data_IF_462567549070
#
_entry.id   IF_462567549070
#
_cell.length_a   1.000
_cell.length_b   1.000
_cell.length_c   1.000
_cell.angle_alpha   90.00
_cell.angle_beta   90.00
_cell.angle_gamma   90.00
#
_symmetry.space_group_name_H-M   'P 1'
#
loop_
_entity.id
_entity.type
_entity.pdbx_description
1 polymer ?
#
# COMPACT_ATOMS: atom_id res chain seq x y z
N UNK A 1 23.16 14.77 29.99
CA UNK A 1 22.57 15.33 28.47
C UNK A 1 23.06 14.31 27.72
N UNK A 2 22.21 12.80 27.42
CA UNK A 2 23.01 11.60 26.67
C UNK A 2 23.25 12.17 25.68
N UNK A 3 24.61 11.74 25.47
CA UNK A 3 24.92 11.90 23.69
C UNK A 3 24.50 10.55 23.21
N UNK A 4 23.32 11.09 22.08
CA UNK A 4 22.71 10.07 21.25
C UNK A 4 23.46 9.15 20.53
N UNK A 5 23.88 7.95 20.57
CA UNK A 5 24.57 6.94 19.62
C UNK A 5 24.75 7.33 18.14
N UNK A 6 25.80 7.16 17.38
CA UNK A 6 26.17 7.64 16.07
C UNK A 6 24.97 6.86 15.15
N UNK A 7 24.49 5.36 15.23
CA UNK A 7 23.73 5.22 14.82
C UNK A 7 22.27 5.47 14.93
N UNK A 8 21.62 5.95 16.05
CA UNK A 8 20.77 6.63 16.46
C UNK A 8 20.74 7.40 15.46
N UNK A 9 21.55 8.71 15.66
CA UNK A 9 21.45 9.99 15.24
C UNK A 9 21.57 9.90 12.83
N UNK A 10 22.49 8.80 13.03
CA UNK A 10 22.28 8.43 11.50
C UNK A 10 21.15 8.20 11.08
N UNK A 11 20.62 7.21 11.73
CA UNK A 11 19.25 6.41 11.68
C UNK A 11 18.01 7.89 11.11
N UNK A 12 17.96 8.50 12.42
CA UNK A 12 16.90 9.90 12.42
C UNK A 12 17.43 11.00 11.43
N UNK A 13 18.64 10.63 11.20
CA UNK A 13 18.66 12.15 9.52
C UNK A 13 18.09 11.21 7.92
N UNK A 14 18.78 10.21 8.12
CA UNK A 14 18.24 9.39 6.88
C UNK A 14 17.15 8.82 6.32
N UNK A 15 16.24 8.57 7.75
CA UNK A 15 14.97 7.65 7.83
C UNK A 15 13.97 8.54 6.36
N UNK A 16 13.35 7.69 5.94
CA UNK A 16 12.49 8.56 5.28
C UNK A 16 10.83 8.13 5.27
N UNK A 17 10.30 8.97 6.33
CA UNK A 17 8.49 8.02 6.52
C UNK A 17 8.33 7.19 5.58
N UNK A 18 7.70 8.47 4.47
CA UNK A 18 6.78 7.97 3.80
C UNK A 18 7.36 6.85 2.36
N UNK A 19 9.03 6.77 2.49
CA UNK A 19 9.11 5.77 1.47
C UNK A 19 9.09 4.18 2.33
N UNK A 20 9.56 4.01 3.84
CA UNK A 20 9.10 2.95 4.37
C UNK A 20 7.62 3.05 4.38
N UNK A 21 6.83 3.38 4.31
CA UNK A 21 5.39 3.41 4.45
C UNK A 21 4.48 3.03 3.24
N UNK A 22 5.00 3.56 2.29
CA UNK A 22 5.04 3.18 0.72
C UNK A 22 5.15 1.29 0.65
N UNK A 23 6.69 1.88 0.70
CA UNK A 23 6.92 0.10 0.57
C UNK A 23 5.94 -1.04 1.59
N UNK A 24 5.79 -0.33 2.31
CA UNK A 24 5.07 -1.62 3.59
C UNK A 24 3.81 -1.83 2.59
N UNK A 25 2.74 -0.85 2.27
CA UNK A 25 1.66 -1.38 1.59
C UNK A 25 1.93 -1.78 -0.01
N UNK A 26 2.99 -1.80 -0.68
CA UNK A 26 3.82 -2.70 -1.96
C UNK A 26 4.45 -4.15 -1.32
N UNK A 27 4.52 -4.27 -0.34
CA UNK A 27 4.65 -5.47 -0.27
C UNK A 27 3.55 -6.13 0.39
N UNK A 28 2.69 -5.69 1.50
CA UNK A 28 1.64 -6.23 2.14
C UNK A 28 0.23 -6.37 0.92
N UNK A 29 -0.27 -5.70 -0.21
CA UNK A 29 -0.86 -6.15 -0.86
C UNK A 29 -0.87 -7.45 -2.03
N UNK A 30 0.80 -7.40 -2.97
CA UNK A 30 0.35 -8.88 -3.92
C UNK A 30 0.48 -9.94 -2.65
N UNK A 31 1.21 -9.62 -2.04
CA UNK A 31 1.43 -10.77 -0.70
C UNK A 31 0.00 -11.30 0.06
N UNK A 32 -1.08 -10.18 -0.11
CA UNK A 32 -2.45 -10.48 0.62
C UNK A 32 -2.94 -11.64 -0.73
N UNK A 33 -2.84 -10.79 -1.75
CA UNK A 33 -3.31 -11.74 -3.67
C UNK A 33 -2.44 -13.49 -3.14
N UNK A 34 -1.24 -13.38 -3.37
CA UNK A 34 -0.30 -14.34 -3.28
C UNK A 34 -1.48 -15.18 -1.96
N UNK A 35 -1.81 -14.75 -1.11
CA UNK A 35 -2.63 -16.02 0.19
C UNK A 35 -3.68 -16.31 -0.14
N UNK A 36 -4.43 -15.16 -0.78
CA UNK A 36 -5.59 -15.33 -1.54
C UNK A 36 -5.48 -16.84 -2.60
N UNK A 37 -4.40 -16.16 -3.32
CA UNK A 37 -3.92 -17.67 -4.19
C UNK A 37 -4.00 -18.96 -3.59
N UNK A 38 -3.33 -18.75 -2.74
CA UNK A 38 -3.33 -20.17 -1.96
C UNK A 38 -4.17 -20.78 -1.63
N UNK A 39 -5.09 -20.09 -1.22
CA UNK A 39 -6.15 -20.61 -0.19
C UNK A 39 -7.00 -21.00 -1.20
N UNK A 40 -7.36 -20.79 -2.86
CA UNK A 40 -7.94 -21.33 -3.29
C UNK A 40 -7.23 -22.54 -4.08
N UNK A 41 -6.04 -22.84 -4.14
CA UNK A 41 -5.54 -23.43 -4.71
C UNK A 41 -5.47 -25.00 -3.42
N UNK A 42 -5.48 -24.67 -2.60
CA UNK A 42 -5.49 -25.65 -0.84
C UNK A 42 -6.51 -25.69 -0.61
N UNK A 43 -7.77 -25.28 -0.26
CA UNK A 43 -8.94 -25.31 -0.18
C UNK A 43 -8.56 -24.41 1.55
N UNK A 44 -7.12 -24.07 1.99
CA UNK A 44 -6.81 -23.57 3.59
C UNK A 44 -7.29 -22.90 3.62
N UNK A 45 -8.36 -22.17 4.58
CA UNK A 45 -8.72 -21.28 5.15
C UNK A 45 -7.84 -20.01 6.21
N UNK A 46 -6.79 -20.70 6.36
CA UNK A 46 -5.73 -19.92 6.80
C UNK A 46 -4.96 -19.16 6.14
N UNK A 47 -4.61 -19.46 4.90
CA UNK A 47 -4.11 -18.68 3.93
C UNK A 47 -4.88 -17.90 3.83
N UNK A 48 -6.36 -17.62 3.66
CA UNK A 48 -7.30 -16.58 3.36
C UNK A 48 -7.61 -15.44 5.13
N UNK A 49 -7.52 -16.06 5.83
CA UNK A 49 -7.14 -15.03 6.91
C UNK A 49 -6.11 -14.28 7.10
N UNK A 50 -5.18 -14.67 6.61
CA UNK A 50 -3.46 -14.24 6.48
C UNK A 50 -4.06 -13.00 5.31
N UNK A 51 -4.61 -13.40 4.39
CA UNK A 51 -4.70 -12.20 3.41
C UNK A 51 -5.68 -10.91 3.51
N UNK A 52 -6.30 -11.27 4.68
CA UNK A 52 -7.32 -10.40 5.27
C UNK A 52 -6.76 -9.72 6.71
N UNK A 53 -5.48 -10.50 7.50
CA UNK A 53 -4.63 -9.49 8.15
C UNK A 53 -4.07 -8.80 7.14
N UNK A 54 -2.99 -8.52 5.79
CA UNK A 54 -2.27 -8.42 5.15
C UNK A 54 -3.00 -7.17 5.16
N UNK A 55 -4.54 -7.47 4.08
CA UNK A 55 -5.15 -6.24 4.13
C UNK A 55 -5.84 -5.00 5.22
N UNK A 56 -5.81 -5.57 6.41
CA UNK A 56 -6.07 -4.46 7.24
C UNK A 56 -5.09 -4.14 7.51
N UNK A 57 -3.99 -4.43 7.72
CA UNK A 57 -2.44 -3.88 7.97
C UNK A 57 -2.18 -3.06 6.76
N UNK A 58 -2.44 -2.92 5.54
CA UNK A 58 -1.88 -2.42 4.62
C UNK A 58 -3.28 -1.17 4.69
N UNK A 59 -4.34 -1.00 5.05
CA UNK A 59 -5.47 -0.16 5.42
C UNK A 59 -4.77 0.86 6.14
N UNK A 60 -4.31 0.35 7.44
CA UNK A 60 -3.80 1.00 8.38
C UNK A 60 -2.70 1.91 8.02
N UNK A 61 -1.81 1.32 7.01
CA UNK A 61 -0.73 2.07 6.54
C UNK A 61 -0.59 2.74 5.72
N UNK A 62 -1.53 2.86 4.87
CA UNK A 62 -2.15 4.10 4.03
C UNK A 62 -2.58 5.53 4.19
N UNK A 63 -2.83 6.00 5.32
CA UNK A 63 -2.91 6.70 5.63
C UNK A 63 -1.64 7.45 6.63
N UNK A 64 -0.76 6.50 6.62
CA UNK A 64 0.59 7.28 7.01
C UNK A 64 1.48 7.40 5.53
N UNK A 65 1.45 7.05 5.22
CA UNK A 65 2.18 6.97 3.81
C UNK A 65 1.89 8.11 2.83
N UNK A 66 0.54 8.27 2.86
CA UNK A 66 -0.51 9.39 2.26
C UNK A 66 0.01 10.67 2.54
N UNK A 67 -0.53 11.28 4.56
CA UNK A 67 0.01 11.91 5.14
C UNK A 67 1.67 12.83 4.93
N UNK A 68 2.33 11.55 5.21
CA UNK A 68 4.10 11.62 4.84
C UNK A 68 4.07 11.83 3.49
N UNK A 69 3.62 11.54 2.63
CA UNK A 69 4.23 11.71 0.91
C UNK A 69 3.40 13.21 1.00
N UNK A 70 2.64 13.75 1.20
CA UNK A 70 1.91 15.04 1.35
C UNK A 70 3.14 16.15 1.82
N UNK A 71 3.44 16.06 2.80
CA UNK A 71 4.19 16.46 3.60
C UNK A 71 5.26 16.65 2.91
N UNK A 72 6.55 15.61 2.59
CA UNK A 72 7.72 15.34 2.15
C UNK A 72 7.44 16.26 0.75
N UNK A 73 6.06 16.03 -0.12
CA UNK A 73 5.85 16.99 -1.28
C UNK A 73 5.86 18.39 -1.10
N UNK A 74 5.46 19.26 -0.44
CA UNK A 74 5.38 19.86 0.34
C UNK A 74 6.66 20.90 0.80
N UNK A 75 7.76 19.66 1.64
CA UNK A 75 9.06 19.92 2.07
C UNK A 75 9.82 20.17 1.19
N UNK A 76 9.83 19.30 0.10
CA UNK A 76 11.42 19.04 -0.69
C UNK A 76 11.20 19.68 -2.43
N UNK A 77 9.72 19.71 -2.42
CA UNK A 77 9.30 19.85 -3.83
C UNK A 77 8.85 21.02 -3.67
N UNK A 78 8.45 21.92 -2.52
CA UNK A 78 7.75 23.04 -2.43
C UNK A 78 6.20 23.23 -2.84
N UNK A 79 5.58 22.38 -2.93
CA UNK A 79 4.21 22.18 -3.37
C UNK A 79 3.94 22.20 -5.31
N UNK A 80 5.40 22.10 -5.92
CA UNK A 80 5.72 22.27 -7.21
C UNK A 80 4.46 21.47 -7.66
N UNK A 81 3.86 21.52 -8.47
CA UNK A 81 2.79 20.90 -9.43
C UNK A 81 3.15 20.31 -10.75
N UNK A 82 3.97 18.48 -10.22
CA UNK A 82 4.26 18.12 -11.39
C UNK A 82 3.20 17.27 -11.54
N UNK A 83 2.89 16.64 -12.32
CA UNK A 83 1.55 15.67 -12.69
C UNK A 83 1.70 14.41 -12.44
N UNK A 84 3.40 13.69 -11.88
CA UNK A 84 3.67 13.12 -11.43
C UNK A 84 2.74 12.79 -9.86
N UNK A 85 2.80 13.67 -9.10
CA UNK A 85 1.98 13.95 -7.64
C UNK A 85 0.73 13.91 -7.21
N UNK A 86 0.04 14.26 -8.59
CA UNK A 86 -1.74 14.42 -8.75
C UNK A 86 -1.73 12.78 -8.91
N UNK A 87 -0.98 12.30 -9.84
CA UNK A 87 -1.40 10.62 -10.25
C UNK A 87 -1.13 9.89 -9.06
N UNK A 88 0.24 9.92 -8.28
CA UNK A 88 0.04 9.25 -6.85
C UNK A 88 -1.27 9.42 -5.92
N UNK A 89 -1.43 10.56 -5.99
CA UNK A 89 -2.06 10.85 -4.84
C UNK A 89 -3.99 10.15 -5.49
N UNK A 90 -4.18 10.64 -6.59
CA UNK A 90 -5.69 9.91 -7.12
C UNK A 90 -5.58 8.17 -7.29
N UNK A 91 -4.02 7.80 -7.31
CA UNK A 91 -3.88 5.70 -7.08
C UNK A 91 -4.13 5.79 -5.78
N UNK A 92 -3.10 6.64 -4.33
CA UNK A 92 -3.41 5.97 -2.89
C UNK A 92 -5.29 6.33 -2.89
N UNK A 93 -5.81 7.11 -3.50
CA UNK A 93 -7.47 6.85 -2.90
C UNK A 93 -8.11 6.18 -3.46
N UNK A 94 -7.54 5.31 -4.95
CA UNK A 94 -8.14 4.48 -5.82
C UNK A 94 -7.54 2.99 -5.00
N UNK A 95 -6.42 2.80 -4.52
CA UNK A 95 -5.80 1.86 -3.72
C UNK A 95 -6.71 1.24 -2.04
N UNK A 96 -6.56 2.89 -1.40
CA UNK A 96 -7.76 2.89 -0.33
C UNK A 96 -8.89 2.05 -0.74
N UNK A 97 -9.80 2.69 -1.48
CA UNK A 97 -11.07 2.14 -1.94
C UNK A 97 -11.21 0.98 -2.03
N UNK A 98 -10.00 0.52 -2.97
CA UNK A 98 -10.73 -0.87 -2.75
C UNK A 98 -10.25 -1.60 -2.17
N UNK A 99 -8.69 -1.33 -1.31
CA UNK A 99 -8.43 -2.30 0.31
C UNK A 99 -9.60 -2.24 1.00
N UNK A 100 -10.19 -1.25 1.23
CA UNK A 100 -11.07 -0.90 2.45
C UNK A 100 -12.94 -1.99 1.87
N UNK A 101 -13.13 -1.63 0.43
CA UNK A 101 -13.88 -2.27 -0.09
C UNK A 101 -13.93 -3.60 0.39
N UNK A 102 -12.83 -4.26 -0.13
CA UNK A 102 -12.04 -5.98 0.34
C UNK A 102 -12.27 -5.95 1.66
N UNK A 103 -11.90 -5.56 2.66
CA UNK A 103 -12.17 -5.50 3.78
C UNK A 103 -13.42 -5.36 4.40
N UNK A 104 -14.58 -4.58 4.25
CA UNK A 104 -15.65 -4.52 4.11
C UNK A 104 -16.48 -5.60 4.09
N UNK A 105 -16.67 -6.15 2.55
CA UNK A 105 -17.38 -6.76 2.10
C UNK A 105 -16.99 -8.29 2.69
N UNK A 106 -15.17 -8.65 3.31
CA UNK A 106 -15.55 -9.87 3.67
C UNK A 106 -15.40 -9.62 5.51
N UNK A 107 -15.46 -8.80 5.53
CA UNK A 107 -16.00 -8.55 7.55
C UNK A 107 -17.11 -8.72 7.42
N UNK A 108 -18.07 -8.29 6.78
CA UNK A 108 -19.73 -8.19 6.49
C UNK A 108 -19.99 -9.62 6.08
N UNK A 109 -19.37 -10.52 5.27
CA UNK A 109 -19.82 -11.55 4.47
C UNK A 109 -18.82 -12.55 4.75
N UNK A 110 -18.35 -13.27 6.41
CA UNK A 110 -16.77 -14.09 6.36
C UNK A 110 -17.47 -15.20 5.20
N UNK A 111 -17.79 -15.84 4.71
CA UNK A 111 -17.85 -17.01 4.11
C UNK A 111 -18.38 -16.85 2.32
N UNK A 112 -17.92 -15.36 1.93
CA UNK A 112 -17.88 -14.44 0.97
C UNK A 112 -16.96 -15.42 -0.41
N UNK A 113 -15.76 -16.09 -0.22
CA UNK A 113 -15.53 -17.35 -0.93
C UNK A 113 -15.69 -18.39 -1.45
N UNK A 114 -16.44 -18.56 -0.60
CA UNK A 114 -17.06 -19.81 -0.52
C UNK A 114 -18.64 -20.13 -1.10
N UNK A 115 -19.30 -19.02 -0.57
CA UNK A 115 -20.69 -18.94 -1.42
C UNK A 115 -20.53 -18.29 -2.72
N UNK A 116 -21.38 -18.80 -3.59
CA UNK A 116 -21.59 -18.33 -5.12
C UNK A 116 -22.49 -16.98 -5.32
N UNK A 117 -22.21 -16.11 -6.16
CA UNK A 117 -23.25 -15.13 -6.65
C UNK A 117 -22.20 -14.01 -6.58
N UNK A 118 -22.44 -12.98 -6.80
CA UNK A 118 -21.94 -11.11 -7.58
C UNK A 118 -20.62 -10.91 -6.09
N UNK A 119 -21.28 -11.30 -5.17
CA UNK A 119 -20.19 -10.34 -3.75
C UNK A 119 -18.55 -11.43 -4.06
N UNK A 120 -19.03 -12.42 -4.22
CA UNK A 120 -17.53 -13.10 -4.19
C UNK A 120 -16.15 -12.39 -5.70
N UNK A 121 -17.26 -12.16 -6.64
CA UNK A 121 -16.58 -11.23 -7.92
C UNK A 121 -16.05 -9.95 -6.99
N UNK A 122 -16.63 -8.82 -7.10
CA UNK A 122 -16.68 -8.02 -6.15
C UNK A 122 -15.28 -8.04 -4.93
N UNK A 123 -15.16 -8.91 -4.54
CA UNK A 123 -14.14 -9.37 -3.60
C UNK A 123 -12.73 -9.47 -4.14
N UNK A 124 -12.84 -10.26 -5.30
CA UNK A 124 -11.83 -10.86 -5.93
C UNK A 124 -11.13 -9.42 -7.01
N UNK A 125 -12.29 -8.93 -7.42
CA UNK A 125 -12.43 -7.24 -8.01
C UNK A 125 -11.38 -6.53 -7.39
N UNK A 126 -11.38 -6.31 -6.18
CA UNK A 126 -10.99 -5.29 -5.22
C UNK A 126 -9.51 -5.70 -5.05
N UNK A 127 -8.94 -7.00 -4.50
CA UNK A 127 -8.52 -7.36 -4.55
C UNK A 127 -7.14 -7.57 -5.36
N UNK A 128 -7.35 -7.89 -6.33
CA UNK A 128 -6.72 -8.01 -7.44
C UNK A 128 -6.63 -6.49 -8.10
N UNK A 129 -7.22 -5.97 -7.84
CA UNK A 129 -7.59 -4.57 -8.77
C UNK A 129 -6.28 -3.60 -7.49
N UNK A 130 -6.15 -3.92 -6.37
CA UNK A 130 -4.93 -3.55 -5.96
C UNK A 130 -4.00 -3.27 -6.79
N UNK A 131 -3.21 -4.89 -7.19
CA UNK A 131 -2.51 -4.66 -7.91
C UNK A 131 -1.75 -3.78 -9.16
N UNK A 132 -2.34 -3.68 -9.82
CA UNK A 132 -2.06 -2.59 -10.95
C UNK A 132 -2.16 -1.46 -10.32
N UNK A 133 -2.59 -1.23 -9.39
CA UNK A 133 -2.32 0.19 -8.33
C UNK A 133 -1.21 0.28 -7.38
N UNK A 134 -1.24 -0.75 -7.23
CA UNK A 134 0.36 -0.59 -6.33
C UNK A 134 1.74 -1.06 -7.02
N UNK A 135 1.56 -1.85 -8.36
CA UNK A 135 2.50 -1.58 -9.22
C UNK A 135 2.91 -0.02 -9.77
N UNK A 136 1.61 0.55 -9.84
CA UNK A 136 2.12 1.94 -10.57
C UNK A 136 2.32 3.02 -9.57
N UNK A 137 1.77 3.04 -8.57
CA UNK A 137 2.70 3.52 -7.41
C UNK A 137 3.89 3.55 -7.12
N UNK A 138 4.33 1.87 -7.25
CA UNK A 138 5.94 1.87 -7.18
C UNK A 138 6.51 1.88 -8.98
N UNK A 139 5.80 2.70 -9.64
CA UNK A 139 6.31 2.89 -10.80
C UNK A 139 6.70 4.53 -11.01
N UNK A 140 5.55 4.84 -10.34
CA UNK A 140 6.06 6.55 -10.39
C UNK A 140 6.78 6.87 -8.91
N UNK A 141 7.11 6.18 -7.80
CA UNK A 141 7.89 6.44 -6.99
C UNK A 141 9.30 6.55 -7.71
N UNK A 142 9.91 5.40 -8.23
CA UNK A 142 10.67 4.99 -8.94
C UNK A 142 11.15 6.04 -9.58
N UNK A 143 10.39 6.58 -10.78
CA UNK A 143 10.28 7.58 -11.32
C UNK A 143 10.90 9.03 -11.25
N UNK A 144 10.27 9.36 -9.83
CA UNK A 144 10.76 10.77 -9.34
C UNK A 144 11.89 10.15 -8.76
N UNK A 145 12.56 9.23 -7.72
CA UNK A 145 13.92 8.69 -7.28
C UNK A 145 14.92 8.50 -8.44
N UNK A 146 14.66 8.41 -9.74
CA UNK A 146 15.78 8.70 -10.56
C UNK A 146 15.91 10.16 -11.28
N UNK A 147 14.72 10.72 -11.64
CA UNK A 147 14.70 12.08 -11.85
C UNK A 147 15.16 13.13 -10.91
N UNK A 148 15.20 12.39 -9.68
CA UNK A 148 16.11 13.48 -8.74
C UNK A 148 17.39 13.53 -8.88
N UNK A 149 17.95 11.85 -8.89
CA UNK A 149 19.35 11.60 -9.21
C UNK A 149 19.86 12.17 -10.63
N UNK A 150 19.64 12.60 -11.91
CA UNK A 150 19.68 13.60 -12.92
C UNK A 150 19.76 15.09 -12.54
N UNK A 151 19.10 15.42 -11.63
CA UNK A 151 19.37 17.32 -11.60
C UNK A 151 20.04 17.26 -10.48
N UNK A 152 21.03 16.35 -9.81
CA UNK A 152 22.24 16.43 -8.85
C UNK A 152 22.95 16.14 -9.84
#
# INVERSE_FOLDING_TARGET
>A
MTRMPRFCKDFYNTFVLHAAAAHFNNGLLPSAVLFLLLTLFTGNMHFEHTALHMLILALCVMPVSFFSGIRDWRKNFGGGRAPIFYRKIWLTGILFLLGASAVIIRSTWPAVLFQEGVRKWLYFGCLFGTLPVVLLLGHYGGKLAYQGKMKR
#
